data_IF_144389866688
#
_entry.id   IF_144389866688
#
_cell.length_a   1.000
_cell.length_b   1.000
_cell.length_c   1.000
_cell.angle_alpha   90.00
_cell.angle_beta   90.00
_cell.angle_gamma   90.00
#
_symmetry.space_group_name_H-M   'P 1'
#
loop_
_entity.id
_entity.type
_entity.pdbx_description
1 polymer ?
#
# COMPACT_ATOMS: atom_id res chain seq x y z
N UNK A 1 13.94 4.28 -20.43
CA UNK A 1 12.59 3.72 -20.51
C UNK A 1 11.91 2.49 -21.17
N UNK A 2 11.66 1.53 -20.50
CA UNK A 2 11.50 0.19 -21.57
C UNK A 2 10.11 0.94 -22.57
N UNK A 3 10.45 0.17 -23.85
CA UNK A 3 8.85 0.72 -24.64
C UNK A 3 8.34 -0.71 -25.22
N UNK A 4 9.15 -1.87 -25.01
CA UNK A 4 8.01 -3.40 -25.33
C UNK A 4 9.34 -4.35 -25.08
N UNK A 5 9.21 -5.50 -25.28
CA UNK A 5 9.43 -6.94 -24.81
C UNK A 5 8.78 -7.82 -25.97
N UNK A 6 10.25 -9.18 -26.55
CA UNK A 6 9.47 -9.72 -27.23
C UNK A 6 10.27 -11.10 -26.55
N UNK A 7 9.47 -12.06 -26.13
CA UNK A 7 10.19 -13.74 -26.51
C UNK A 7 11.11 -13.82 -27.12
N UNK A 8 12.46 -14.52 -26.66
CA UNK A 8 13.15 -15.30 -27.73
C UNK A 8 13.74 -16.05 -26.95
N UNK A 9 12.78 -17.29 -28.01
CA UNK A 9 12.46 -18.68 -27.95
C UNK A 9 13.64 -19.32 -27.16
N UNK A 10 13.59 -20.50 -26.04
CA UNK A 10 14.56 -21.01 -25.03
C UNK A 10 15.62 -20.02 -24.14
N UNK A 11 15.71 -18.76 -24.63
CA UNK A 11 16.91 -17.79 -24.45
C UNK A 11 16.30 -16.45 -23.39
N UNK A 12 14.54 -16.71 -23.02
CA UNK A 12 14.28 -15.33 -22.42
C UNK A 12 13.53 -14.26 -22.86
N UNK A 13 13.95 -13.09 -23.01
CA UNK A 13 13.60 -11.76 -23.00
C UNK A 13 14.59 -11.06 -23.72
N UNK A 14 13.87 -10.50 -25.24
CA UNK A 14 14.05 -9.37 -25.91
C UNK A 14 13.54 -7.94 -25.30
N UNK A 15 14.46 -6.44 -24.69
CA UNK A 15 13.69 -5.70 -23.88
C UNK A 15 14.07 -4.79 -24.72
N UNK A 16 13.14 -3.73 -25.86
CA UNK A 16 13.51 -2.40 -25.96
C UNK A 16 13.32 -1.41 -25.41
N UNK A 17 14.23 -0.57 -25.49
CA UNK A 17 14.38 0.51 -24.44
C UNK A 17 14.37 2.05 -24.95
N UNK A 18 14.54 2.66 -24.35
CA UNK A 18 14.54 4.47 -25.18
C UNK A 18 15.84 5.01 -23.78
N UNK A 19 16.19 5.88 -24.60
CA UNK A 19 16.97 6.85 -22.99
C UNK A 19 17.13 8.27 -23.75
N UNK A 20 16.26 9.45 -23.56
CA UNK A 20 16.18 10.47 -25.11
C UNK A 20 16.11 10.03 -26.47
N UNK A 21 17.09 10.32 -27.33
CA UNK A 21 16.69 10.19 -28.42
C UNK A 21 17.31 8.75 -29.21
N UNK A 22 17.84 8.14 -28.17
CA UNK A 22 18.85 6.67 -28.55
C UNK A 22 17.73 5.49 -28.16
N UNK A 23 17.77 4.89 -29.04
CA UNK A 23 16.84 3.32 -29.14
C UNK A 23 17.87 2.47 -28.92
N UNK A 24 17.34 1.27 -28.38
CA UNK A 24 18.18 0.30 -28.23
C UNK A 24 17.77 -1.29 -27.88
N UNK A 25 18.21 -2.09 -27.48
CA UNK A 25 17.82 -3.66 -27.22
C UNK A 25 18.75 -4.04 -26.36
N UNK A 26 17.89 -5.21 -25.45
CA UNK A 26 18.82 -5.62 -24.18
C UNK A 26 18.22 -7.07 -23.92
N UNK A 27 19.34 -8.62 -24.31
CA UNK A 27 18.10 -9.57 -24.33
C UNK A 27 18.98 -10.37 -22.75
N UNK A 28 17.71 -10.34 -21.81
CA UNK A 28 18.14 -11.41 -20.52
C UNK A 28 17.41 -12.71 -20.40
N UNK A 29 18.31 -13.37 -19.70
CA UNK A 29 17.34 -14.46 -19.26
C UNK A 29 16.13 -14.96 -18.46
N UNK A 30 16.11 -13.74 -17.15
CA UNK A 30 15.19 -13.28 -16.41
C UNK A 30 14.79 -12.44 -16.62
N UNK A 31 13.28 -11.57 -16.65
CA UNK A 31 12.77 -10.07 -16.72
C UNK A 31 11.85 -9.77 -15.17
N UNK A 32 12.72 -8.93 -14.59
CA UNK A 32 11.70 -8.57 -13.84
C UNK A 32 11.18 -7.63 -13.46
N UNK A 33 10.02 -7.44 -13.37
CA UNK A 33 8.64 -6.23 -13.28
C UNK A 33 8.52 -5.71 -12.19
N UNK A 34 9.73 -4.20 -11.61
CA UNK A 34 9.93 -3.48 -10.67
C UNK A 34 9.01 -2.25 -10.79
N UNK A 35 8.45 -1.79 -12.12
CA UNK A 35 8.61 -0.55 -12.80
C UNK A 35 7.33 0.20 -12.23
N UNK A 36 6.79 -0.30 -10.92
CA UNK A 36 6.14 0.39 -10.18
C UNK A 36 4.35 0.40 -10.46
N UNK A 37 3.53 0.92 -10.20
CA UNK A 37 1.99 1.29 -10.17
C UNK A 37 1.86 0.96 -11.36
N UNK A 38 1.95 1.85 -12.01
CA UNK A 38 1.71 1.74 -13.64
C UNK A 38 2.52 0.52 -15.16
N UNK A 39 2.74 -0.64 -14.08
CA UNK A 39 3.89 -1.14 -14.67
C UNK A 39 3.72 -1.83 -16.03
N UNK A 40 4.60 -1.53 -17.10
CA UNK A 40 4.37 -2.14 -18.46
C UNK A 40 4.63 -3.46 -18.41
N UNK A 41 5.47 -3.93 -17.81
CA UNK A 41 5.94 -5.08 -17.58
C UNK A 41 4.80 -6.06 -17.12
N UNK A 42 4.26 -5.64 -16.00
CA UNK A 42 2.45 -6.40 -15.91
C UNK A 42 1.93 -6.65 -17.15
N UNK A 43 1.25 -5.21 -17.55
CA UNK A 43 0.94 -5.14 -18.77
C UNK A 43 1.36 -6.22 -19.85
N UNK A 44 2.11 -6.62 -20.29
CA UNK A 44 2.72 -7.01 -21.34
C UNK A 44 3.16 -8.08 -21.25
N UNK A 45 3.32 -8.63 -19.84
CA UNK A 45 3.20 -9.62 -19.80
C UNK A 45 1.75 -10.54 -19.28
N UNK A 46 0.74 -9.70 -19.46
CA UNK A 46 -0.60 -10.09 -19.22
C UNK A 46 -0.56 -10.99 -18.28
N UNK A 47 -0.66 -10.14 -17.08
CA UNK A 47 -0.05 -10.86 -15.44
C UNK A 47 -1.61 -10.39 -14.46
N UNK A 48 -2.59 -9.54 -15.55
CA UNK A 48 -3.83 -9.04 -15.09
C UNK A 48 -3.61 -7.78 -13.95
N UNK A 49 -4.74 -7.23 -13.48
CA UNK A 49 -4.51 -5.99 -12.55
C UNK A 49 -4.30 -6.31 -10.68
N UNK A 50 -3.93 -5.48 -10.38
CA UNK A 50 -4.16 -5.45 -9.07
C UNK A 50 -5.49 -5.71 -8.30
N UNK A 51 -6.08 -6.20 -7.23
CA UNK A 51 -7.35 -6.29 -6.98
C UNK A 51 -8.08 -5.30 -6.61
N UNK A 52 -7.37 -4.17 -6.37
CA UNK A 52 -8.18 -2.61 -6.32
C UNK A 52 -6.65 -1.71 -6.77
N UNK A 53 -7.25 -0.82 -6.85
CA UNK A 53 -5.97 1.05 -6.79
C UNK A 53 -6.64 1.72 -6.51
N UNK A 54 -6.13 2.69 -5.39
CA UNK A 54 -6.27 3.84 -4.74
C UNK A 54 -5.66 4.63 -5.37
N UNK A 55 -6.07 6.03 -5.11
CA UNK A 55 -5.36 7.31 -5.52
C UNK A 55 -4.45 8.00 -4.74
N UNK A 56 -3.20 8.13 -3.96
CA UNK A 56 -2.45 9.00 -3.20
C UNK A 56 -2.49 10.57 -3.79
N UNK A 57 -3.01 11.47 -3.19
CA UNK A 57 -2.24 12.90 -3.79
C UNK A 57 -1.85 13.58 -1.91
N UNK A 58 -0.87 14.43 -2.22
CA UNK A 58 0.05 14.43 -1.60
C UNK A 58 0.99 16.18 -1.59
N UNK A 59 0.62 16.58 -0.37
CA UNK A 59 1.78 17.85 -0.85
C UNK A 59 2.72 17.90 0.37
N UNK A 60 3.89 18.37 -0.20
CA UNK A 60 5.01 18.57 0.66
C UNK A 60 5.01 20.17 1.53
N UNK A 61 5.08 20.46 2.83
CA UNK A 61 5.16 22.10 2.96
C UNK A 61 5.82 22.46 3.72
N UNK A 62 5.88 23.59 4.15
CA UNK A 62 7.00 24.24 5.31
C UNK A 62 5.65 25.07 6.02
N UNK A 63 5.86 24.99 7.62
CA UNK A 63 4.81 26.57 8.23
C UNK A 63 3.53 25.05 8.51
N UNK A 64 3.52 24.35 8.87
CA UNK A 64 2.51 23.03 9.54
C UNK A 64 2.48 23.92 10.94
N UNK A 65 1.94 23.69 11.77
CA UNK A 65 1.33 23.53 13.53
C UNK A 65 1.15 22.69 13.79
N UNK A 66 2.22 22.16 14.17
CA UNK A 66 2.49 20.46 14.98
C UNK A 66 3.59 20.51 15.91
N UNK A 67 3.37 19.58 16.63
CA UNK A 67 4.71 18.87 17.18
C UNK A 67 5.51 18.01 16.69
N UNK A 68 6.49 17.99 15.87
CA UNK A 68 7.21 17.27 15.13
C UNK A 68 7.56 15.89 15.30
N UNK A 69 7.40 15.52 16.38
CA UNK A 69 7.40 14.43 16.96
C UNK A 69 6.16 13.34 16.43
N UNK A 70 4.98 13.97 16.17
CA UNK A 70 3.99 13.39 16.02
C UNK A 70 4.07 13.20 14.39
N UNK A 71 3.19 11.44 14.22
CA UNK A 71 2.51 11.65 12.88
C UNK A 71 1.07 11.60 13.17
N UNK A 72 0.36 12.26 12.28
CA UNK A 72 -1.51 13.11 12.54
C UNK A 72 -1.88 12.11 11.01
N UNK A 73 -2.95 11.33 11.76
CA UNK A 73 -4.00 10.94 10.94
C UNK A 73 -5.35 11.43 10.77
N UNK A 74 -6.25 11.90 9.98
CA UNK A 74 -7.55 12.79 9.48
C UNK A 74 -7.86 11.70 9.19
N UNK A 75 -9.42 11.36 9.54
CA UNK A 75 -10.77 10.58 9.21
C UNK A 75 -11.45 11.71 8.59
N UNK A 76 -12.88 10.71 8.18
CA UNK A 76 -14.08 10.90 8.24
C UNK A 76 -14.70 11.36 6.77
N UNK A 77 -15.67 11.40 6.40
CA UNK A 77 -16.14 11.77 4.81
C UNK A 77 -15.43 12.86 4.04
N UNK A 78 -15.63 13.97 5.37
CA UNK A 78 -15.84 15.36 4.23
C UNK A 78 -14.17 15.22 4.15
N UNK A 79 -13.17 14.25 4.49
CA UNK A 79 -11.07 14.62 4.77
C UNK A 79 -11.44 13.36 3.86
N UNK A 80 -11.65 12.58 3.99
CA UNK A 80 -10.81 11.12 3.18
C UNK A 80 -11.79 9.97 2.90
N UNK A 81 -12.61 9.81 2.08
CA UNK A 81 -13.84 8.91 2.25
C UNK A 81 -13.26 7.43 1.98
N UNK A 82 -13.69 6.85 3.33
CA UNK A 82 -14.07 5.84 3.62
C UNK A 82 -12.13 5.30 4.17
N UNK A 83 -11.56 6.50 3.48
CA UNK A 83 -10.53 6.14 4.35
C UNK A 83 -9.62 7.19 4.97
N UNK A 84 -8.03 7.53 5.02
CA UNK A 84 -7.42 8.81 5.54
C UNK A 84 -6.69 9.85 5.16
N UNK A 85 -6.54 10.96 5.66
CA UNK A 85 -5.46 11.71 5.24
C UNK A 85 -4.29 11.50 6.44
N UNK A 86 -3.02 12.53 6.08
CA UNK A 86 -2.21 12.31 6.85
C UNK A 86 -1.14 13.73 6.98
N UNK A 87 -0.76 13.83 8.35
CA UNK A 87 0.38 14.58 8.58
C UNK A 87 1.50 14.09 8.69
N UNK A 88 2.65 14.17 8.42
CA UNK A 88 4.03 13.59 7.99
C UNK A 88 5.26 14.18 8.38
N UNK A 89 5.54 14.42 9.29
CA UNK A 89 6.90 15.38 9.60
C UNK A 89 7.97 14.24 8.71
N UNK A 90 8.92 15.09 8.02
CA UNK A 90 10.13 14.32 7.36
C UNK A 90 11.40 14.70 7.93
N UNK A 91 11.17 15.40 9.12
CA UNK A 91 12.77 15.91 9.83
C UNK A 91 13.45 16.67 9.27
N UNK A 92 13.21 17.47 8.29
CA UNK A 92 13.73 18.30 7.72
C UNK A 92 12.75 20.04 7.77
N UNK A 93 11.77 20.18 8.40
CA UNK A 93 11.60 20.95 8.70
C UNK A 93 9.97 21.59 7.97
N UNK A 94 10.14 20.50 7.50
CA UNK A 94 8.53 20.53 6.18
C UNK A 94 7.99 19.11 6.33
N UNK A 95 6.30 19.16 6.31
CA UNK A 95 5.64 17.82 6.22
C UNK A 95 5.18 17.52 4.86
N UNK A 96 4.61 16.14 5.41
CA UNK A 96 4.01 15.52 4.07
C UNK A 96 2.35 15.85 4.54
N UNK A 97 1.99 16.04 4.20
CA UNK A 97 -0.02 16.34 3.98
C UNK A 97 -0.71 15.70 2.98
N UNK A 98 -1.41 14.76 3.28
CA UNK A 98 -1.83 13.64 2.21
C UNK A 98 -3.20 12.98 2.20
N UNK A 99 -3.46 12.93 1.44
CA UNK A 99 -5.06 11.66 1.33
C UNK A 99 -4.91 10.36 0.54
N UNK A 100 -5.34 9.13 0.80
CA UNK A 100 -5.46 8.38 -0.54
C UNK A 100 -7.38 7.90 -0.56
N UNK A 101 -8.02 7.55 -1.48
CA UNK A 101 -9.06 6.64 -1.64
C UNK A 101 -9.34 5.98 -2.67
N UNK A 102 -10.32 5.32 -2.85
CA UNK A 102 -10.51 4.44 -3.84
C UNK A 102 -11.78 5.64 -5.19
N UNK A 103 -11.22 4.93 -6.17
CA UNK A 103 -12.48 5.90 -7.57
C UNK A 103 -13.74 6.26 -7.18
N UNK A 104 -14.05 4.66 -6.66
CA UNK A 104 -15.58 4.53 -6.39
C UNK A 104 -16.08 5.44 -5.12
N UNK A 105 -15.10 6.06 -4.50
CA UNK A 105 -15.54 7.14 -3.17
C UNK A 105 -15.09 8.44 -3.61
N UNK A 106 -14.44 8.58 -4.95
CA UNK A 106 -14.42 10.31 -5.28
C UNK A 106 -15.04 10.73 -6.62
N UNK A 107 -16.26 10.05 -6.74
CA UNK A 107 -17.49 10.42 -7.47
C UNK A 107 -18.03 12.43 -7.20
N UNK A 108 -18.10 12.33 -6.04
CA UNK A 108 -18.25 13.78 -6.05
C UNK A 108 -17.10 14.51 -5.68
N UNK A 109 -15.94 14.50 -5.34
CA UNK A 109 -14.83 15.34 -4.97
C UNK A 109 -13.28 14.54 -5.44
N UNK A 110 -12.53 15.22 -6.28
CA UNK A 110 -11.46 15.01 -6.41
C UNK A 110 -10.61 14.59 -5.45
N UNK A 111 -9.25 13.77 -5.28
CA UNK A 111 -8.56 13.93 -4.57
C UNK A 111 -7.82 15.09 -3.81
N UNK A 112 -7.47 16.13 -4.93
CA UNK A 112 -7.12 17.68 -4.83
C UNK A 112 -7.93 18.47 -3.96
N UNK A 113 -9.30 18.45 -4.36
CA UNK A 113 -10.69 18.93 -3.77
C UNK A 113 -10.52 18.63 -2.18
N UNK A 114 -10.32 16.88 -2.02
CA UNK A 114 -10.49 17.27 -0.99
C UNK A 114 -8.99 17.29 0.40
N UNK A 115 -7.77 17.72 -0.20
CA UNK A 115 -7.02 17.74 0.31
C UNK A 115 -6.79 19.80 0.60
N UNK A 116 -7.38 20.06 -0.09
CA UNK A 116 -7.80 21.54 -0.58
C UNK A 116 -8.33 21.99 1.08
N UNK A 117 -9.46 21.13 0.99
CA UNK A 117 -10.87 21.44 1.63
C UNK A 117 -10.08 21.08 2.85
N UNK A 118 -9.44 19.56 3.55
CA UNK A 118 -8.94 19.47 4.66
C UNK A 118 -7.96 20.95 5.03
N UNK A 119 -6.72 21.51 4.43
CA UNK A 119 -6.04 22.79 4.53
C UNK A 119 -6.72 24.07 4.91
N UNK A 120 -7.67 24.03 3.82
CA UNK A 120 -8.43 25.43 3.95
C UNK A 120 -9.78 25.31 4.43
N UNK A 121 -10.67 24.36 4.43
CA UNK A 121 -12.02 24.78 4.83
C UNK A 121 -12.39 23.92 6.43
N UNK A 122 -11.88 23.03 6.43
CA UNK A 122 -11.91 21.78 7.31
C UNK A 122 -11.75 22.80 8.82
N UNK A 123 -12.24 21.82 9.78
CA UNK A 123 -12.18 22.20 11.49
C UNK A 123 -10.46 22.38 11.97
N UNK A 124 -9.50 21.66 10.99
CA UNK A 124 -8.70 22.12 10.78
C UNK A 124 -7.54 23.22 10.22
N UNK A 125 -8.37 23.75 9.34
CA UNK A 125 -7.60 24.39 8.90
C UNK A 125 -6.50 25.66 9.26
N UNK A 126 -7.03 26.41 10.40
CA UNK A 126 -6.03 26.90 10.98
C UNK A 126 -4.21 26.51 11.09
N UNK A 127 -4.20 24.98 11.20
CA UNK A 127 -3.51 24.65 11.46
C UNK A 127 -2.31 24.66 10.42
N UNK A 128 -3.04 24.95 9.39
CA UNK A 128 -2.62 25.05 7.74
C UNK A 128 -2.56 26.39 7.24
N UNK A 129 -2.52 27.05 8.33
CA UNK A 129 -2.64 28.58 7.49
C UNK A 129 -1.29 29.42 7.29
N UNK A 130 -0.52 28.85 7.79
CA UNK A 130 1.19 29.43 6.96
C UNK A 130 1.40 28.56 6.24
N UNK A 131 1.12 27.40 5.86
CA UNK A 131 1.68 26.13 5.04
C UNK A 131 1.94 27.01 3.80
N UNK A 132 3.28 26.56 3.27
CA UNK A 132 3.81 26.68 1.75
C UNK A 132 4.45 25.74 1.09
N UNK A 133 3.25 25.22 -0.05
CA UNK A 133 3.83 23.94 -0.62
C UNK A 133 5.30 23.96 -1.55
N UNK A 134 5.96 23.36 -0.81
CA UNK A 134 7.12 23.12 -1.61
C UNK A 134 6.99 21.77 -2.52
N UNK A 135 6.37 20.80 -2.25
CA UNK A 135 6.06 20.03 -3.78
C UNK A 135 5.07 19.33 -4.02
N UNK A 136 4.68 18.49 -4.61
CA UNK A 136 3.24 18.13 -4.97
C UNK A 136 3.76 16.60 -5.76
N UNK A 137 2.70 15.24 -5.58
CA UNK A 137 2.89 14.65 -5.63
C UNK A 137 1.35 13.89 -5.66
N UNK A 138 1.00 13.01 -7.00
CA UNK A 138 -0.49 12.33 -7.00
C UNK A 138 0.31 10.52 -7.85
N UNK A 139 -0.34 10.03 -7.29
CA UNK A 139 0.22 8.28 -8.39
C UNK A 139 -1.16 7.35 -7.59
N UNK A 140 -1.12 6.22 -8.25
CA UNK A 140 -1.93 4.92 -7.89
C UNK A 140 -1.35 4.16 -7.11
N UNK A 141 -2.01 3.81 -6.04
CA UNK A 141 -1.74 2.53 -4.67
C UNK A 141 -2.02 1.53 -5.41
N UNK A 142 -1.43 0.26 -5.78
CA UNK A 142 -2.00 -0.66 -6.02
C UNK A 142 -2.16 -1.12 -4.47
N UNK A 143 -3.21 -2.07 -4.09
CA UNK A 143 -3.62 -3.07 -3.71
C UNK A 143 -4.04 -4.72 -4.15
N UNK A 144 -3.33 -5.50 -3.38
CA UNK A 144 -4.04 -6.70 -3.70
C UNK A 144 -3.20 -7.36 -4.86
N UNK A 145 -2.48 -8.75 -4.49
CA UNK A 145 -1.40 -8.80 -5.56
C UNK A 145 -2.45 -9.60 -6.60
N UNK A 146 -1.27 -9.58 -7.98
CA UNK A 146 -1.70 -9.91 -9.29
C UNK A 146 -2.09 -11.13 -9.02
N UNK A 147 -2.84 -11.79 -10.12
CA UNK A 147 -3.33 -13.12 -10.35
C UNK A 147 -2.19 -14.21 -10.63
N UNK A 148 -1.04 -13.10 -11.57
CA UNK A 148 -0.17 -14.40 -12.61
C UNK A 148 1.28 -13.49 -12.52
N UNK A 149 1.45 -13.33 -10.70
CA UNK A 149 3.20 -12.13 -10.73
C UNK A 149 4.39 -12.84 -11.29
N UNK A 150 3.75 -14.65 -11.61
CA UNK A 150 5.24 -15.18 -12.24
C UNK A 150 4.64 -15.33 -13.77
N UNK A 151 5.35 -15.97 -14.93
CA UNK A 151 5.42 -16.09 -15.93
C UNK A 151 6.50 -16.52 -16.29
N UNK A 152 6.69 -17.30 -17.48
CA UNK A 152 7.46 -17.69 -18.25
C UNK A 152 8.99 -16.42 -17.95
N UNK A 153 10.00 -17.17 -17.44
CA UNK A 153 11.15 -16.35 -17.36
C UNK A 153 10.99 -15.05 -17.68
N UNK A 154 9.80 -14.87 -16.69
CA UNK A 154 9.66 -13.50 -15.98
C UNK A 154 9.19 -13.36 -14.30
N UNK A 155 8.93 -12.05 -13.75
CA UNK A 155 8.56 -11.80 -12.20
C UNK A 155 8.29 -10.53 -11.94
N UNK A 156 7.23 -10.05 -11.30
CA UNK A 156 6.64 -9.10 -10.75
C UNK A 156 6.93 -8.86 -9.13
N UNK A 157 7.66 -7.86 -9.25
CA UNK A 157 7.61 -7.03 -7.55
C UNK A 157 7.32 -6.10 -6.82
N UNK A 158 6.75 -5.90 -5.84
CA UNK A 158 6.63 -4.56 -5.63
C UNK A 158 5.27 -4.26 -5.99
N UNK A 159 4.73 -2.86 -6.01
CA UNK A 159 3.81 -1.95 -6.61
C UNK A 159 3.44 -3.10 -8.47
N UNK A 160 4.33 -3.27 -9.01
CA UNK A 160 4.42 -3.97 -10.05
C UNK A 160 3.52 -5.30 -10.36
N UNK A 161 3.74 -5.91 -9.02
CA UNK A 161 2.90 -6.75 -8.68
C UNK A 161 1.58 -6.54 -7.78
N UNK A 162 1.51 -5.14 -7.77
CA UNK A 162 0.08 -4.86 -6.57
C UNK A 162 0.46 -5.38 -4.86
N UNK A 163 1.36 -4.84 -4.54
CA UNK A 163 2.05 -5.35 -3.29
C UNK A 163 1.56 -4.12 -2.14
N UNK A 164 1.40 -2.81 -2.37
CA UNK A 164 1.23 -1.94 -1.18
C UNK A 164 -0.07 -2.60 -0.48
N UNK A 165 0.28 -2.16 0.70
CA UNK A 165 -0.63 -2.65 2.42
C UNK A 165 -1.75 -1.73 2.12
N UNK A 166 -2.72 -2.62 2.13
CA UNK A 166 -4.30 -2.62 1.91
C UNK A 166 -5.12 -1.32 3.11
N UNK A 167 -3.91 -1.49 4.24
CA UNK A 167 -4.14 -0.57 5.46
C UNK A 167 -3.60 1.02 5.57
N UNK A 168 -2.50 1.34 4.90
CA UNK A 168 -1.69 2.44 5.11
C UNK A 168 -1.20 2.89 3.63
N UNK A 169 -1.57 1.75 2.16
CA UNK A 169 -1.08 2.28 1.05
C UNK A 169 0.85 2.14 1.42
N UNK A 170 1.49 1.73 2.25
CA UNK A 170 2.89 1.36 2.07
C UNK A 170 3.19 0.20 1.26
N UNK A 171 4.17 0.73 0.39
CA UNK A 171 4.66 -0.92 -1.34
C UNK A 171 6.38 -1.04 -0.32
N UNK A 172 6.99 -0.37 0.58
CA UNK A 172 8.19 -0.45 0.71
C UNK A 172 8.35 -1.71 1.23
N UNK A 173 8.03 -2.23 2.34
CA UNK A 173 7.98 -3.16 3.44
C UNK A 173 7.64 -4.03 2.93
N UNK A 174 6.37 -4.54 2.16
CA UNK A 174 6.16 -5.69 1.31
C UNK A 174 6.84 -5.82 -0.01
N UNK A 175 7.69 -4.85 -0.48
CA UNK A 175 8.50 -4.98 -1.78
C UNK A 175 9.48 -5.81 -0.81
N UNK A 176 9.94 -5.09 0.05
CA UNK A 176 11.22 -6.01 0.46
C UNK A 176 11.63 -7.43 1.01
N UNK A 177 10.27 -7.22 2.01
CA UNK A 177 10.07 -8.67 2.12
C UNK A 177 9.17 -9.94 1.17
N UNK A 178 8.84 -9.39 0.08
CA UNK A 178 8.78 -10.37 -1.36
C UNK A 178 10.25 -10.76 -1.74
N UNK A 179 11.02 -9.91 -1.85
CA UNK A 179 12.48 -10.35 -2.24
C UNK A 179 12.91 -11.11 -1.56
N UNK A 180 12.78 -10.78 -0.35
CA UNK A 180 13.65 -12.08 1.00
C UNK A 180 13.38 -13.30 0.97
N UNK A 181 12.16 -13.22 0.45
CA UNK A 181 11.83 -14.48 0.59
C UNK A 181 12.01 -15.68 -0.53
N UNK A 182 12.60 -14.93 -1.57
CA UNK A 182 12.60 -15.81 -3.10
C UNK A 182 14.13 -15.68 -3.14
N UNK A 183 15.33 -14.82 -3.03
CA UNK A 183 16.17 -13.98 -4.01
C UNK A 183 17.45 -15.60 -3.70
N UNK A 184 17.89 -15.83 -2.91
CA UNK A 184 18.91 -17.33 -2.54
C UNK A 184 18.39 -18.11 -4.15
N UNK A 185 17.10 -18.48 -3.89
CA UNK A 185 16.25 -19.74 -4.27
C UNK A 185 16.15 -19.09 -5.81
N UNK A 186 15.63 -18.08 -6.46
CA UNK A 186 16.05 -17.06 -7.60
C UNK A 186 17.11 -17.06 -7.96
N UNK A 187 18.27 -16.85 -7.55
CA UNK A 187 19.48 -16.33 -7.94
C UNK A 187 20.21 -18.04 -8.16
N UNK A 188 19.72 -19.24 -7.29
CA UNK A 188 20.30 -20.19 -7.61
C UNK A 188 19.38 -20.90 -9.38
N UNK A 189 17.95 -20.41 -9.02
CA UNK A 189 17.85 -20.48 -10.88
C UNK A 189 18.15 -20.11 -11.72
N UNK A 190 18.69 -18.57 -11.23
CA UNK A 190 19.25 -17.94 -12.56
C UNK A 190 20.39 -18.96 -12.93
N UNK A 191 21.21 -18.90 -12.05
CA UNK A 191 22.44 -19.95 -12.32
C UNK A 191 22.28 -21.14 -13.20
N UNK A 192 21.61 -21.89 -12.58
CA UNK A 192 21.30 -22.49 -13.57
C UNK A 192 20.10 -23.02 -14.96
N UNK A 193 20.07 -21.66 -14.68
CA UNK A 193 18.77 -21.19 -16.36
C UNK A 193 17.47 -22.27 -15.80
N UNK A 194 17.12 -22.51 -14.85
CA UNK A 194 15.81 -23.46 -14.77
C UNK A 194 14.62 -22.34 -14.05
N UNK A 195 14.68 -21.13 -15.30
CA UNK A 195 13.91 -20.29 -15.41
C UNK A 195 12.15 -20.56 -15.50
N UNK A 196 11.92 -21.54 -16.03
CA UNK A 196 10.45 -22.04 -16.62
C UNK A 196 9.28 -21.66 -15.56
N UNK A 197 7.94 -21.36 -16.21
CA UNK A 197 7.07 -20.76 -15.24
C UNK A 197 6.90 -21.38 -14.10
N UNK A 198 6.80 -23.22 -14.46
CA UNK A 198 6.83 -24.26 -13.25
C UNK A 198 7.66 -23.89 -11.98
N UNK A 199 8.98 -23.84 -12.06
CA UNK A 199 10.22 -23.93 -11.72
C UNK A 199 9.88 -22.39 -10.48
N UNK A 200 9.63 -21.20 -11.52
CA UNK A 200 9.53 -19.71 -10.61
C UNK A 200 8.25 -19.67 -10.39
N UNK A 201 7.23 -20.57 -10.21
CA UNK A 201 5.83 -20.45 -9.35
C UNK A 201 6.19 -21.11 -7.52
N UNK A 202 7.15 -22.03 -8.40
CA UNK A 202 7.74 -23.00 -7.01
C UNK A 202 8.81 -22.60 -5.85
N UNK A 203 9.05 -21.52 -6.52
CA UNK A 203 9.99 -20.52 -6.03
C UNK A 203 9.19 -19.33 -5.11
N UNK A 204 8.62 -18.81 -5.84
CA UNK A 204 7.50 -17.59 -5.32
C UNK A 204 6.57 -18.63 -4.73
N UNK A 205 5.96 -19.21 -3.94
CA UNK A 205 5.10 -20.49 -3.32
C UNK A 205 4.80 -19.40 -1.83
N UNK A 206 6.30 -18.77 -0.96
CA UNK A 206 5.70 -18.30 0.02
C UNK A 206 5.02 -16.68 0.18
N UNK A 207 4.78 -16.28 -1.48
CA UNK A 207 3.93 -15.02 -1.33
C UNK A 207 2.63 -15.23 -1.35
N UNK A 208 1.96 -16.82 -1.25
CA UNK A 208 0.94 -16.92 -0.98
C UNK A 208 0.70 -16.72 0.35
N UNK A 209 1.46 -16.55 1.20
CA UNK A 209 1.23 -15.98 2.46
C UNK A 209 1.02 -14.43 2.57
N UNK A 210 1.93 -13.88 1.92
CA UNK A 210 1.75 -12.12 1.74
C UNK A 210 0.34 -12.12 1.01
N UNK A 211 0.10 -12.51 0.08
CA UNK A 211 -1.50 -12.74 -0.36
C UNK A 211 -2.78 -12.99 0.88
N UNK A 212 -2.41 -13.80 1.31
CA UNK A 212 -3.75 -14.08 2.36
C UNK A 212 -3.48 -13.02 4.05
N UNK A 213 -2.35 -12.52 3.66
CA UNK A 213 -2.43 -11.33 4.79
C UNK A 213 -2.88 -9.90 3.74
N UNK A 214 -2.12 -9.74 2.91
CA UNK A 214 -3.29 -8.80 2.57
C UNK A 214 -4.72 -9.11 2.13
N UNK A 215 -5.12 -10.05 2.05
CA UNK A 215 -6.65 -9.93 1.48
C UNK A 215 -7.45 -9.82 3.13
N UNK A 216 -6.68 -10.28 4.35
CA UNK A 216 -7.33 -10.41 5.98
C UNK A 216 -7.21 -8.88 5.92
N UNK A 217 -5.99 -7.93 5.96
CA UNK A 217 -5.52 -6.40 6.01
C UNK A 217 -7.04 -5.85 4.85
N UNK A 218 -7.45 -5.85 3.93
CA UNK A 218 -8.01 -4.85 3.52
C UNK A 218 -9.60 -5.43 4.27
N UNK A 219 -10.05 -6.70 4.43
CA UNK A 219 -11.18 -7.00 5.16
C UNK A 219 -11.18 -6.07 6.12
N UNK A 220 -10.21 -6.49 6.95
CA UNK A 220 -10.04 -5.18 8.48
C UNK A 220 -10.36 -3.57 8.31
N UNK A 221 -9.54 -3.30 7.39
CA UNK A 221 -9.18 -1.85 6.53
C UNK A 221 -10.53 -1.88 6.03
N UNK A 222 -11.49 -2.28 5.29
CA UNK A 222 -13.17 -2.02 4.99
C UNK A 222 -14.29 -2.10 6.09
N UNK A 223 -13.86 -2.89 7.24
CA UNK A 223 -14.88 -2.92 8.34
C UNK A 223 -14.65 -1.80 9.12
N UNK A 224 -13.38 -1.33 9.34
CA UNK A 224 -12.97 -0.24 10.48
C UNK A 224 -13.11 1.20 9.62
N UNK A 225 -12.89 1.33 8.11
CA UNK A 225 -12.50 2.54 7.66
C UNK A 225 -13.85 2.45 6.43
N UNK A 226 -13.87 1.78 5.37
CA UNK A 226 -14.38 1.94 4.43
C UNK A 226 -15.81 2.03 3.95
N UNK A 227 -16.68 0.98 5.00
CA UNK A 227 -17.75 0.87 5.87
C UNK A 227 -18.22 1.28 6.87
N UNK A 228 -17.56 2.31 7.42
CA UNK A 228 -17.96 3.04 8.36
C UNK A 228 -18.19 4.87 7.85
N UNK A 229 -19.78 4.90 8.87
CA UNK A 229 -19.49 6.22 8.51
C UNK A 229 -19.09 7.25 10.19
N UNK A 230 -18.60 8.53 9.91
CA UNK A 230 -18.28 9.27 10.66
C UNK A 230 -18.75 8.68 12.48
N UNK A 231 -19.77 8.15 12.74
CA UNK A 231 -20.53 8.55 13.75
C UNK A 231 -19.82 6.94 14.37
N UNK A 232 -20.02 6.12 13.48
CA UNK A 232 -19.17 4.66 13.61
C UNK A 232 -17.36 4.65 13.89
N UNK A 233 -16.79 5.84 13.26
CA UNK A 233 -15.76 6.23 13.31
C UNK A 233 -14.93 6.54 14.54
N UNK A 234 -16.04 7.73 15.16
CA UNK A 234 -15.65 8.07 16.22
C UNK A 234 -16.06 7.43 17.31
N UNK A 235 -16.53 6.11 17.37
CA UNK A 235 -16.69 4.65 18.47
C UNK A 235 -15.61 3.96 18.10
N UNK A 236 -14.87 3.89 17.31
CA UNK A 236 -13.96 3.04 16.79
C UNK A 236 -12.73 3.59 17.63
N UNK A 237 -12.52 5.13 17.28
CA UNK A 237 -11.67 5.62 17.70
C UNK A 237 -11.98 6.04 19.41
N UNK A 238 -13.00 6.25 20.25
CA UNK A 238 -13.38 6.31 21.54
C UNK A 238 -12.85 4.93 21.92
N UNK A 239 -12.49 4.04 21.40
CA UNK A 239 -12.20 2.42 21.78
C UNK A 239 -10.91 2.65 22.48
N UNK A 240 -10.14 2.69 20.95
CA UNK A 240 -8.21 2.85 21.00
C UNK A 240 -7.94 4.07 21.73
N UNK A 241 -8.29 5.35 22.05
CA UNK A 241 -8.11 6.37 22.43
C UNK A 241 -7.87 6.34 24.62
N UNK A 242 -8.99 5.12 24.93
CA UNK A 242 -8.70 4.91 26.12
C UNK A 242 -7.33 4.90 26.99
N UNK A 243 -6.62 5.12 27.58
CA UNK A 243 -5.56 5.00 28.30
C UNK A 243 -4.96 4.16 28.96
N UNK A 244 -5.82 2.67 28.98
CA UNK A 244 -5.06 1.48 29.15
C UNK A 244 -5.07 0.60 27.85
N UNK A 245 -5.98 1.28 26.76
CA UNK A 245 -5.79 0.66 25.55
C UNK A 245 -4.75 1.72 24.92
N UNK A 246 -4.07 2.95 24.78
CA UNK A 246 -3.18 3.29 24.32
C UNK A 246 -1.79 2.77 24.95
N UNK A 247 -1.78 2.46 26.46
CA UNK A 247 -0.78 1.86 26.66
C UNK A 247 -0.10 0.46 26.81
N UNK A 248 -1.27 -0.54 26.34
CA UNK A 248 -1.25 -1.92 25.38
C UNK A 248 -0.59 -1.55 24.37
N UNK A 249 -1.38 -0.46 23.03
CA UNK A 249 -0.80 -0.18 21.77
C UNK A 249 0.85 0.36 21.96
N UNK A 250 1.30 0.98 22.91
CA UNK A 250 2.16 1.62 23.13
C UNK A 250 3.46 0.35 23.49
N UNK A 251 2.92 -0.31 24.46
CA UNK A 251 3.75 -1.79 24.52
C UNK A 251 3.83 -3.02 23.62
N UNK A 252 2.48 -3.16 23.07
CA UNK A 252 2.57 -4.37 22.20
C UNK A 252 2.31 -3.92 20.94
N UNK A 253 2.24 -2.55 20.13
CA UNK A 253 1.60 -2.60 19.04
C UNK A 253 3.00 -2.84 17.95
N UNK A 254 2.52 -3.36 17.05
CA UNK A 254 3.36 -4.08 15.75
C UNK A 254 2.44 -4.00 14.55
N UNK A 255 2.81 -2.63 13.82
CA UNK A 255 1.99 -2.45 12.46
C UNK A 255 1.80 -3.90 11.83
N UNK A 256 3.16 -4.86 11.81
CA UNK A 256 3.53 -6.43 11.23
C UNK A 256 2.63 -7.08 11.48
N UNK A 257 2.79 -7.13 13.16
CA UNK A 257 2.29 -8.50 13.93
C UNK A 257 1.07 -7.82 14.69
N UNK A 258 0.17 -7.60 14.16
CA UNK A 258 -0.89 -6.98 15.06
C UNK A 258 -1.91 -8.08 16.02
N UNK A 259 -1.74 -9.13 15.98
CA UNK A 259 -2.01 -10.16 17.01
C UNK A 259 -2.30 -10.35 18.31
N UNK A 260 -0.81 -10.11 19.03
CA UNK A 260 -0.46 -10.11 20.44
C UNK A 260 -0.93 -9.43 20.70
N UNK A 261 -1.13 -7.81 20.20
CA UNK A 261 -2.17 -6.67 20.48
C UNK A 261 -3.59 -7.23 20.84
N UNK A 262 -4.21 -7.48 19.49
CA UNK A 262 -5.11 -7.86 19.46
C UNK A 262 -6.27 -8.95 20.48
N UNK A 263 -5.15 -10.13 20.78
CA UNK A 263 -5.38 -10.95 21.97
C UNK A 263 -5.78 -10.18 23.26
N UNK A 264 -4.76 -9.72 23.57
CA UNK A 264 -4.63 -8.60 25.57
C UNK A 264 -5.67 -7.58 24.80
N UNK A 265 -6.28 -7.00 24.00
CA UNK A 265 -7.43 -6.56 23.87
C UNK A 265 -8.75 -7.12 24.33
N UNK A 266 -8.44 -8.00 23.48
CA UNK A 266 -10.00 -9.00 23.49
C UNK A 266 -10.05 -9.57 24.98
N UNK A 267 -9.35 -9.29 25.86
CA UNK A 267 -8.90 -10.00 26.90
C UNK A 267 -9.44 -8.89 28.02
N UNK A 268 -9.19 -7.89 27.65
CA UNK A 268 -8.66 -7.15 28.56
C UNK A 268 -9.78 -5.61 28.71
N UNK A 269 -10.39 -5.45 27.41
CA UNK A 269 -10.65 -4.47 26.81
C UNK A 269 -12.29 -4.75 26.50
N UNK A 270 -13.41 -5.01 27.30
CA UNK A 270 -15.21 -5.27 27.08
C UNK A 270 -15.80 -4.52 25.74
N UNK A 271 -15.41 -3.45 25.93
CA UNK A 271 -15.86 -2.56 24.44
C UNK A 271 -15.04 -2.87 22.89
N UNK A 272 -14.23 -3.67 23.24
CA UNK A 272 -13.31 -4.22 22.16
C UNK A 272 -13.77 -5.57 21.60
N UNK A 273 -14.44 -5.99 22.40
CA UNK A 273 -14.79 -7.70 22.32
C UNK A 273 -15.88 -8.08 20.87
N UNK A 274 -16.94 -6.94 21.14
CA UNK A 274 -17.80 -6.66 19.66
C UNK A 274 -17.29 -6.45 18.09
N UNK A 275 -16.07 -5.63 18.30
CA UNK A 275 -15.34 -5.39 17.22
C UNK A 275 -14.50 -6.32 16.80
N UNK A 276 -14.04 -7.10 17.79
CA UNK A 276 -13.11 -8.17 17.44
C UNK A 276 -13.56 -9.68 16.62
N UNK A 277 -14.80 -9.90 17.32
CA UNK A 277 -15.82 -10.87 16.80
C UNK A 277 -15.86 -10.30 14.76
N UNK A 278 -16.33 -9.36 15.19
CA UNK A 278 -16.63 -8.94 13.69
C UNK A 278 -15.62 -8.76 13.26
N UNK A 279 -14.28 -7.95 13.25
CA UNK A 279 -12.85 -8.27 12.42
C UNK A 279 -12.49 -9.77 12.37
N UNK A 280 -13.13 -10.67 13.33
CA UNK A 280 -12.69 -12.45 13.39
C UNK A 280 -13.06 -12.87 12.00
N UNK A 281 -14.48 -12.70 11.65
CA UNK A 281 -15.66 -13.15 11.22
C UNK A 281 -15.24 -12.54 9.41
N UNK A 282 -14.73 -11.33 9.21
CA UNK A 282 -14.53 -10.22 8.29
C UNK A 282 -13.10 -11.16 7.47
N UNK A 283 -12.38 -11.81 8.93
CA UNK A 283 -11.02 -12.33 7.99
C UNK A 283 -11.28 -13.99 7.81
N UNK A 284 -12.02 -14.00 8.14
CA UNK A 284 -12.12 -15.78 7.93
C UNK A 284 -13.14 -16.08 6.69
N UNK A 285 -14.12 -14.74 6.43
CA UNK A 285 -14.56 -15.16 4.82
C UNK A 285 -13.94 -13.95 3.98
N UNK A 286 -13.36 -13.46 4.08
CA UNK A 286 -11.96 -12.44 2.71
C UNK A 286 -11.35 -13.76 2.00
#
# INVERSE_FOLDING_TARGET
>A
KATGILPVEGKGWRVHHQQGANTGTTTCRLLVGADGAHSRVRHWLRSGRPKEIMIGNQVEVTGFRTDERWLEMFTGESIAPGFFAWAIPTGFGTHRIGLWSSPDRLEHASPEALLHGLMHTSRHADRFANCQIVARYCGPIPGGMVRRPVRERAMLFGDAAGLAKPTTGGGIGPGFKQVSMVADRLAEAIHADLLSETTLKKIARPWDELKRHQTRARALRNLFLTESDDDTLERHVAVFAQPEVTEMINRLGDIEHPVPLGLEMLRKVPSFRPLALRAGWAMLTA
#
